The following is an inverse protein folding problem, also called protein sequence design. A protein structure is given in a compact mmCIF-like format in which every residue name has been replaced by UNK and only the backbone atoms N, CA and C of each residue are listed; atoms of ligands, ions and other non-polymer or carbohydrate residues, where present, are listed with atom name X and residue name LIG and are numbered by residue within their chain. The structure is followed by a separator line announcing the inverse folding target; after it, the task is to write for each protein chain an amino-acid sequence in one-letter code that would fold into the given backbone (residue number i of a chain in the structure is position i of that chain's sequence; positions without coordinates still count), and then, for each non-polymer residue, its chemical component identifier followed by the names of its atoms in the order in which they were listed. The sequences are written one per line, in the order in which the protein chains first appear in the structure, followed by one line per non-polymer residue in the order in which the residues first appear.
data_IF_078394467767
#
_entry.id   IF_078394467767
#
_cell.length_a   1.000
_cell.length_b   1.000
_cell.length_c   1.000
_cell.angle_alpha   90.00
_cell.angle_beta   90.00
_cell.angle_gamma   90.00
#
_symmetry.space_group_name_H-M   'P 1'
#
loop_
_entity.id
_entity.type
_entity.pdbx_description
1 polymer ?
#
# COMPACT_ATOMS: atom_id res chain seq x y z
N UNK A 1 -5.77 -6.71 8.99
CA UNK A 1 -5.91 -7.17 7.80
C UNK A 1 -5.68 -5.64 6.75
N UNK A 2 -4.86 -4.83 6.83
CA UNK A 2 -4.72 -3.57 6.23
C UNK A 2 -3.49 -3.29 5.67
N UNK A 3 -2.25 -4.11 6.44
CA UNK A 3 -1.04 -3.78 5.71
C UNK A 3 -1.53 -5.01 4.52
N UNK A 4 -0.18 -4.79 3.10
CA UNK A 4 -0.05 -6.03 2.69
C UNK A 4 1.15 -5.29 2.23
N UNK A 5 2.32 -6.26 1.31
CA UNK A 5 3.59 -6.11 0.32
C UNK A 5 3.08 -5.75 -0.97
N UNK A 6 3.86 -4.43 -1.02
CA UNK A 6 3.37 -3.75 -2.67
C UNK A 6 5.45 -3.42 -3.45
N UNK A 7 5.15 -3.96 -4.63
CA UNK A 7 6.35 -3.18 -5.35
C UNK A 7 5.68 -2.51 -6.45
N UNK A 8 5.85 -1.06 -6.25
CA UNK A 8 5.34 -0.11 -6.80
C UNK A 8 6.16 0.11 -8.26
N UNK A 9 6.87 -0.41 -8.96
CA UNK A 9 8.09 -0.27 -10.01
C UNK A 9 8.62 -1.68 -10.24
N UNK A 10 7.57 -2.75 -10.74
CA UNK A 10 7.99 -4.33 -11.67
C UNK A 10 9.20 -4.07 -12.44
N UNK A 11 9.68 -2.81 -12.72
CA UNK A 11 11.15 -2.57 -13.68
C UNK A 11 12.13 -2.10 -13.04
N UNK A 12 12.02 -1.56 -11.58
CA UNK A 12 12.76 -1.74 -11.11
C UNK A 12 13.88 -2.44 -10.62
N UNK A 13 15.30 -2.44 -10.55
CA UNK A 13 15.62 -3.81 -10.21
C UNK A 13 15.71 -4.08 -8.88
N UNK A 14 15.21 -5.47 -8.55
CA UNK A 14 14.85 -6.43 -7.09
C UNK A 14 15.10 -5.77 -5.83
N UNK A 15 13.99 -4.84 -5.81
CA UNK A 15 13.65 -3.96 -4.59
C UNK A 15 13.00 -4.58 -3.63
N UNK A 16 13.11 -4.66 -1.84
CA UNK A 16 12.74 -5.50 -1.21
C UNK A 16 11.00 -4.51 -1.58
N UNK A 17 10.05 -5.35 -0.97
CA UNK A 17 8.81 -4.73 -0.69
C UNK A 17 8.39 -3.91 0.25
N UNK A 18 7.46 -3.05 0.01
CA UNK A 18 7.27 -2.08 0.75
C UNK A 18 5.91 -2.20 1.71
N UNK A 19 5.59 -2.07 3.12
CA UNK A 19 4.64 -2.45 3.85
C UNK A 19 3.55 -1.00 2.94
N UNK A 20 2.56 -1.66 2.71
CA UNK A 20 1.30 -0.15 2.10
C UNK A 20 0.04 -0.92 2.80
N UNK A 21 -0.77 0.48 3.20
CA UNK A 21 -1.98 -0.07 3.46
C UNK A 21 -3.31 0.16 2.72
N UNK A 22 -4.34 -0.21 2.48
CA UNK A 22 -5.11 -0.70 1.82
C UNK A 22 -6.99 0.77 2.44
N UNK A 23 -6.25 0.85 3.58
CA UNK A 23 -7.11 2.24 3.91
C UNK A 23 -6.34 3.59 3.51
N UNK A 24 -4.99 3.67 3.78
CA UNK A 24 -4.11 4.70 3.08
C UNK A 24 -4.85 4.91 1.75
N UNK A 25 -4.42 3.44 0.89
CA UNK A 25 -4.49 3.50 -0.64
C UNK A 25 -6.39 3.84 -0.82
N UNK A 26 -7.16 3.51 -0.52
CA UNK A 26 -8.45 4.45 -0.31
C UNK A 26 -8.74 5.85 0.08
N UNK A 27 -8.31 6.39 1.11
CA UNK A 27 -8.30 7.33 1.27
C UNK A 27 -7.36 8.28 -0.12
N UNK A 28 -6.26 7.88 0.11
CA UNK A 28 -5.68 8.85 -1.35
C UNK A 28 -6.50 9.12 -2.17
N UNK A 29 -6.82 7.43 -3.09
CA UNK A 29 -7.86 7.46 -4.09
C UNK A 29 -8.95 8.67 -4.04
N UNK A 30 -9.34 8.50 -3.03
CA UNK A 30 -10.60 9.58 -3.33
C UNK A 30 -10.40 10.70 -2.81
N UNK A 31 -9.19 10.82 -2.37
CA UNK A 31 -8.56 12.32 -2.10
C UNK A 31 -8.35 13.01 -3.40
N UNK A 32 -7.47 12.25 -4.52
CA UNK A 32 -7.53 12.48 -5.57
C UNK A 32 -8.28 12.67 -7.09
N UNK A 33 -9.38 11.71 -7.06
CA UNK A 33 -10.29 11.68 -7.32
C UNK A 33 -11.37 12.81 -7.56
N UNK A 34 -11.94 13.29 -5.57
CA UNK A 34 -12.35 14.21 -5.38
C UNK A 34 -11.90 15.83 -6.06
N UNK A 35 -10.19 15.91 -6.00
CA UNK A 35 -10.01 17.21 -6.56
C UNK A 35 -10.96 17.03 -7.99
N UNK A 36 -10.21 16.50 -8.71
CA UNK A 36 -10.67 16.55 -10.28
C UNK A 36 -12.22 16.53 -10.18
N UNK A 37 -12.90 16.40 -9.00
CA UNK A 37 -14.41 16.41 -9.02
C UNK A 37 -14.70 17.62 -8.30
N UNK A 38 -14.13 18.46 -7.68
CA UNK A 38 -14.56 19.80 -7.19
C UNK A 38 -14.07 20.59 -8.78
N UNK A 39 -13.19 20.46 -9.15
CA UNK A 39 -13.36 21.10 -10.68
C UNK A 39 -14.49 20.76 -11.29
N UNK A 40 -14.91 19.87 -11.85
CA UNK A 40 -15.91 19.35 -12.19
C UNK A 40 -17.02 20.00 -12.01
N UNK A 41 -17.65 19.88 -10.42
CA UNK A 41 -18.78 20.37 -10.28
C UNK A 41 -19.19 22.31 -10.43
N UNK A 42 -17.49 22.65 -10.56
CA UNK A 42 -17.45 24.22 -10.67
C UNK A 42 -17.55 24.25 -12.22
N UNK A 43 -17.69 23.53 -13.10
CA UNK A 43 -18.02 23.79 -14.44
C UNK A 43 -16.65 23.75 -15.52
N UNK A 44 -15.73 23.69 -14.70
CA UNK A 44 -14.01 23.80 -15.16
C UNK A 44 -13.89 22.04 -15.60
N UNK A 45 -14.84 21.96 -16.81
CA UNK A 45 -14.48 20.88 -17.25
C UNK A 45 -12.93 20.18 -17.75
N UNK A 46 -12.24 20.99 -18.37
CA UNK A 46 -10.81 20.30 -19.14
C UNK A 46 -10.15 20.76 -18.14
N UNK A 47 -10.06 21.18 -16.48
CA UNK A 47 -9.40 21.28 -15.75
C UNK A 47 -9.81 20.28 -14.91
N UNK A 48 -11.04 19.46 -14.65
CA UNK A 48 -11.36 18.37 -13.93
C UNK A 48 -10.31 16.96 -14.72
N UNK A 49 -10.52 17.21 -15.96
CA UNK A 49 -10.39 16.16 -17.17
C UNK A 49 -8.48 16.22 -17.10
N UNK A 50 -7.57 17.15 -16.79
CA UNK A 50 -6.08 17.43 -16.71
C UNK A 50 -6.46 16.89 -15.41
N UNK A 51 -6.47 17.03 -14.10
CA UNK A 51 -6.22 16.73 -12.56
C UNK A 51 -6.12 15.08 -13.01
N UNK A 52 -7.15 14.81 -13.36
CA UNK A 52 -8.22 12.97 -13.40
C UNK A 52 -6.54 12.41 -13.75
N UNK A 53 -6.29 13.19 -15.19
CA UNK A 53 -5.18 12.23 -16.25
C UNK A 53 -3.94 12.79 -15.27
N UNK A 54 -3.48 13.34 -14.83
CA UNK A 54 -2.51 13.57 -14.64
C UNK A 54 -2.01 12.76 -12.83
N UNK A 55 -2.96 12.90 -11.94
CA UNK A 55 -3.00 12.20 -11.04
C UNK A 55 -3.28 10.59 -11.41
N UNK A 56 -3.80 10.28 -12.46
CA UNK A 56 -4.00 9.01 -12.47
C UNK A 56 -2.90 8.39 -12.90
N UNK A 57 -1.51 9.18 -13.69
CA UNK A 57 -0.35 8.80 -13.64
C UNK A 57 0.42 8.75 -12.96
N UNK A 58 0.27 9.81 -12.19
CA UNK A 58 1.28 10.27 -10.97
C UNK A 58 1.04 9.82 -10.10
N UNK A 59 -0.48 9.27 -9.40
CA UNK A 59 -0.50 8.31 -7.96
C UNK A 59 -1.97 7.31 -8.26
N UNK A 60 -3.24 7.52 -8.41
CA UNK A 60 -4.22 7.10 -7.76
C UNK A 60 -4.52 6.08 -9.04
N UNK A 61 -4.28 5.98 -10.21
CA UNK A 61 -3.85 4.67 -10.67
C UNK A 61 -3.10 3.60 -10.60
N UNK A 62 -1.45 3.89 -10.12
CA UNK A 62 -1.11 2.69 -9.23
C UNK A 62 -1.93 2.35 -8.03
N UNK A 63 -2.03 3.34 -7.27
CA UNK A 63 -2.52 3.22 -5.82
C UNK A 63 -3.87 2.36 -5.88
N UNK A 64 -4.67 2.64 -6.97
CA UNK A 64 -6.01 1.51 -7.74
C UNK A 64 -5.54 0.25 -7.36
N UNK A 65 -4.98 0.21 -8.94
CA UNK A 65 -4.41 -1.39 -8.59
C UNK A 65 -3.64 -2.08 -8.29
N UNK A 66 -2.63 -1.21 -7.16
CA UNK A 66 -2.26 -2.27 -5.82
C UNK A 66 -3.71 -2.97 -5.03
N UNK A 67 -4.42 -1.21 -4.24
CA UNK A 67 -5.43 -1.69 -3.33
C UNK A 67 -6.50 -3.20 -4.06
N UNK A 68 -6.62 -2.92 -4.90
CA UNK A 68 -7.17 -3.95 -6.01
C UNK A 68 -6.46 -5.27 -5.83
N UNK A 69 -5.49 -5.56 -6.46
CA UNK A 69 -4.66 -7.05 -6.14
C UNK A 69 -4.56 -7.32 -4.58
N UNK A 70 -4.67 -6.71 -3.79
CA UNK A 70 -4.07 -6.62 -2.60
C UNK A 70 -5.85 -7.49 -1.69
N UNK A 71 -7.00 -6.56 -2.42
CA UNK A 71 -8.24 -7.15 -1.68
C UNK A 71 -8.42 -8.50 -2.70
N UNK A 72 -8.34 -8.43 -4.02
CA UNK A 72 -8.47 -10.15 -4.62
C UNK A 72 -7.33 -11.23 -3.80
N UNK A 73 -6.48 -10.80 -3.61
CA UNK A 73 -5.58 -11.84 -2.75
C UNK A 73 -6.04 -11.78 -1.65
N UNK A 74 -6.81 -11.42 -1.06
CA UNK A 74 -7.47 -11.64 0.66
C UNK A 74 -8.63 -12.35 0.32
N UNK A 75 -9.44 -11.72 -0.74
CA UNK A 75 -10.84 -12.42 -0.93
C UNK A 75 -10.24 -14.22 -1.36
N UNK A 76 -9.33 -14.49 -2.31
CA UNK A 76 -8.64 -15.57 -2.79
C UNK A 76 -8.00 -16.65 -1.42
N UNK A 77 -7.34 -15.74 -0.75
CA UNK A 77 -7.05 -16.56 0.80
C UNK A 77 -8.37 -17.28 1.46
N UNK A 78 -9.53 -16.31 1.90
CA UNK A 78 -10.80 -16.26 2.58
C UNK A 78 -11.14 -17.74 1.42
N UNK A 79 -11.28 -17.97 0.81
CA UNK A 79 -12.66 -18.60 -0.35
C UNK A 79 -11.39 -19.62 -0.50
N UNK A 80 -10.11 -19.85 -0.81
CA UNK A 80 -9.70 -21.34 -1.05
C UNK A 80 -9.16 -21.44 0.51
N UNK A 81 -9.69 -21.31 1.33
CA UNK A 81 -8.93 -21.62 3.12
C UNK A 81 -7.50 -21.60 3.01
N UNK A 82 -6.85 -20.80 2.34
CA UNK A 82 -5.82 -20.95 2.58
C UNK A 82 -5.28 -19.44 3.54
N UNK A 83 -4.74 -19.45 4.83
CA UNK A 83 -4.57 -18.80 5.80
C UNK A 83 -3.41 -17.87 4.94
N UNK A 84 -3.10 -16.27 5.74
CA UNK A 84 -2.32 -15.05 4.66
C UNK A 84 -0.69 -15.87 6.00
N UNK A 85 0.07 -15.66 5.28
CA UNK A 85 1.31 -15.52 5.91
C UNK A 85 1.75 -14.29 6.89
N UNK A 86 2.06 -14.23 7.62
CA UNK A 86 3.04 -13.48 8.41
C UNK A 86 3.60 -12.30 7.25
N UNK A 87 3.62 -11.32 7.54
CA UNK A 87 4.41 -10.22 6.68
C UNK A 87 6.31 -9.74 6.70
N UNK A 88 6.28 -10.54 7.66
CA UNK A 88 7.90 -10.83 7.80
C UNK A 88 8.35 -9.32 8.14
N UNK A 89 7.66 -8.98 9.38
CA UNK A 89 7.95 -7.50 10.70
C UNK A 89 7.70 -6.15 9.48
N UNK A 90 6.96 -6.77 8.24
CA UNK A 90 6.23 -5.16 7.23
C UNK A 90 5.51 -4.89 8.19
N UNK A 91 4.24 -5.27 8.69
CA UNK A 91 3.08 -4.74 9.54
C UNK A 91 3.75 -4.09 11.31
N UNK A 92 3.48 -2.89 10.69
CA UNK A 92 4.31 -1.91 12.27
C UNK A 92 3.27 -1.31 12.83
N UNK A 93 1.99 -1.68 12.54
CA UNK A 93 0.75 -1.54 13.52
C UNK A 93 0.72 -2.83 14.40
N UNK A 94 1.54 -3.62 14.76
CA UNK A 94 1.78 -4.00 16.05
C UNK A 94 2.25 -3.35 16.43
N UNK A 95 2.35 -3.13 18.29
CA UNK A 95 2.80 -2.34 18.86
C UNK A 95 3.52 -3.72 19.66
N UNK A 96 5.10 -3.82 19.53
CA UNK A 96 5.59 -4.84 19.76
C UNK A 96 6.09 -4.76 21.19
N UNK A 97 6.00 -5.45 22.23
CA UNK A 97 6.08 -5.31 23.63
C UNK A 97 8.02 -4.76 24.03
N UNK A 98 8.46 -4.16 24.54
CA UNK A 98 9.38 -3.83 24.57
C UNK A 98 10.86 -4.75 24.81
N UNK A 99 10.04 -6.42 24.92
CA UNK A 99 10.59 -7.69 25.06
C UNK A 99 11.06 -8.03 23.70
N UNK A 100 9.76 -7.69 23.02
CA UNK A 100 9.79 -8.25 21.62
C UNK A 100 10.80 -7.67 20.63
N UNK A 101 11.11 -6.43 20.74
CA UNK A 101 11.58 -5.56 20.02
C UNK A 101 13.12 -5.93 20.91
N UNK A 102 13.43 -6.20 22.37
CA UNK A 102 14.88 -6.12 22.42
C UNK A 102 15.74 -7.60 21.97
N UNK A 103 14.68 -8.58 21.83
CA UNK A 103 14.85 -9.88 21.03
C UNK A 103 15.46 -9.77 19.18
N UNK A 104 14.16 -8.96 18.45
CA UNK A 104 14.41 -8.23 17.48
C UNK A 104 15.67 -7.72 17.21
N UNK A 105 16.28 -6.55 18.09
CA UNK A 105 17.38 -5.84 18.09
C UNK A 105 18.60 -6.88 18.25
N UNK A 106 18.29 -7.66 18.73
CA UNK A 106 19.78 -8.59 19.36
C UNK A 106 19.86 -9.83 18.17
N UNK A 107 19.03 -10.14 17.18
CA UNK A 107 18.77 -10.79 15.78
C UNK A 107 19.66 -10.22 15.11
N UNK A 108 19.17 -8.57 14.52
CA UNK A 108 19.75 -8.20 13.94
C UNK A 108 20.97 -7.68 13.99
N UNK A 109 22.12 -7.56 15.58
CA UNK A 109 22.92 -6.99 15.65
C UNK A 109 23.68 -7.91 15.55
N UNK A 110 23.67 -9.78 15.57
CA UNK A 110 24.05 -10.78 15.24
C UNK A 110 24.21 -10.75 13.83
N UNK A 111 22.85 -10.82 12.97
CA UNK A 111 23.64 -10.73 11.57
C UNK A 111 24.45 -9.73 11.03
N UNK A 112 24.56 -8.39 11.50
CA UNK A 112 25.64 -7.46 11.58
C UNK A 112 26.48 -7.57 11.42
N UNK A 113 26.90 -8.54 12.44
CA UNK A 113 28.44 -8.90 12.93
C UNK A 113 28.98 -9.84 12.06
N UNK A 114 28.22 -10.94 11.64
CA UNK A 114 28.75 -11.79 10.84
C UNK A 114 29.30 -11.79 9.33
#
# INVERSE_FOLDING_TARGET
IDVYSEVFDPYEPRKAPVPHRISDDLADLVTDLGHGLAHYDAERTAEALWWWQFSYFSNWGSTASAALRALQSLVAHIRLGQPLEELDGLDTDQDPGEEDLAEEAGRVMLEEIA
#
